data_IF_914184729063
#
_entry.id   IF_914184729063
#
_cell.length_a   1.000
_cell.length_b   1.000
_cell.length_c   1.000
_cell.angle_alpha   90.00
_cell.angle_beta   90.00
_cell.angle_gamma   90.00
#
_symmetry.space_group_name_H-M   'P 1'
#
loop_
_entity.id
_entity.type
_entity.pdbx_description
1 polymer ?
#
# COMPACT_ATOMS: atom_id res chain seq x y z
N UNK A 1 -4.72 13.62 61.82
CA UNK A 1 -5.11 14.86 60.03
C UNK A 1 -5.11 14.05 59.11
N UNK A 2 -6.34 13.27 58.67
CA UNK A 2 -7.69 13.55 58.47
C UNK A 2 -7.93 14.11 57.05
N UNK A 3 -8.92 13.73 56.68
CA UNK A 3 -9.39 13.92 54.85
C UNK A 3 -8.90 12.79 54.22
N UNK A 4 -9.23 11.78 53.67
CA UNK A 4 -10.55 11.23 53.17
C UNK A 4 -11.47 11.67 51.77
N UNK A 5 -11.66 11.25 50.90
CA UNK A 5 -12.41 11.04 49.38
C UNK A 5 -11.92 10.57 48.37
N UNK A 6 -12.55 9.15 48.27
CA UNK A 6 -13.83 8.43 48.52
C UNK A 6 -14.70 9.53 47.22
N UNK A 7 -14.78 8.77 45.87
CA UNK A 7 -16.20 8.69 45.27
C UNK A 7 -15.46 7.35 44.30
N UNK A 8 -16.98 6.48 44.19
CA UNK A 8 -17.01 5.60 43.22
C UNK A 8 -18.63 5.60 43.03
N UNK A 9 -19.37 5.33 41.91
CA UNK A 9 -20.56 4.99 41.17
C UNK A 9 -20.51 5.80 39.90
N UNK A 10 -21.05 5.31 39.14
CA UNK A 10 -22.08 4.35 38.71
C UNK A 10 -22.66 3.68 37.33
N UNK A 11 -23.22 2.35 37.67
CA UNK A 11 -23.32 1.91 36.15
C UNK A 11 -24.69 2.58 35.55
N UNK A 12 -24.85 2.13 34.12
CA UNK A 12 -26.44 2.19 33.99
C UNK A 12 -26.25 1.54 32.39
N UNK A 13 -27.15 0.14 32.38
CA UNK A 13 -27.27 -0.42 31.32
C UNK A 13 -27.80 0.21 30.28
N UNK A 14 -28.10 -0.29 29.03
CA UNK A 14 -28.79 0.12 27.78
C UNK A 14 -28.99 -0.89 27.03
N UNK A 15 -30.29 -1.72 26.96
CA UNK A 15 -30.11 -2.51 26.57
C UNK A 15 -31.18 -2.29 24.45
N UNK A 16 -31.81 -3.32 24.18
CA UNK A 16 -32.51 -3.40 22.83
C UNK A 16 -31.46 -2.81 21.37
N UNK A 17 -31.86 -3.24 20.45
CA UNK A 17 -33.02 -4.65 19.74
C UNK A 17 -32.35 -5.10 18.68
N UNK A 18 -32.86 -5.99 18.38
CA UNK A 18 -32.94 -7.14 17.21
C UNK A 18 -32.98 -6.82 15.79
N UNK A 19 -32.43 -7.31 14.91
CA UNK A 19 -32.42 -8.09 14.33
C UNK A 19 -32.12 -9.09 13.40
N UNK A 20 -32.62 -9.73 12.71
CA UNK A 20 -32.43 -11.22 12.23
C UNK A 20 -32.73 -11.08 11.07
N UNK A 21 -32.14 -11.27 10.37
CA UNK A 21 -32.21 -11.59 8.98
C UNK A 21 -31.55 -13.69 8.08
N UNK A 22 -32.37 -13.88 8.41
CA UNK A 22 -32.96 -15.61 7.68
C UNK A 22 -33.00 -15.39 6.71
N UNK A 23 -31.90 -15.46 5.28
CA UNK A 23 -32.27 -16.22 3.97
C UNK A 23 -31.86 -17.75 3.60
N UNK A 24 -32.99 -18.12 3.81
CA UNK A 24 -32.86 -19.26 3.52
C UNK A 24 -33.52 -19.32 2.22
N UNK A 25 -32.64 -20.32 0.79
CA UNK A 25 -33.14 -20.75 -0.32
C UNK A 25 -31.85 -21.06 -0.87
N UNK A 26 -31.52 -22.54 -1.65
CA UNK A 26 -32.94 -23.41 -2.05
C UNK A 26 -31.48 -24.15 -2.59
N UNK A 27 -32.15 -25.73 -2.45
CA UNK A 27 -31.27 -26.88 -2.64
C UNK A 27 -31.72 -27.03 -4.31
N UNK A 28 -30.44 -27.39 -4.89
CA UNK A 28 -31.17 -28.02 -6.38
C UNK A 28 -29.21 -28.95 -6.11
N UNK A 29 -29.66 -30.60 -6.55
CA UNK A 29 -28.58 -31.19 -6.96
C UNK A 29 -28.41 -31.60 -8.41
N UNK A 30 -27.08 -32.22 -8.64
CA UNK A 30 -26.41 -32.30 -9.82
C UNK A 30 -25.45 -33.38 -9.95
N UNK A 31 -25.35 -34.35 -9.31
CA UNK A 31 -23.85 -35.85 -9.60
C UNK A 31 -23.94 -35.73 -10.91
N UNK A 32 -22.55 -35.97 -11.24
CA UNK A 32 -22.87 -37.32 -12.27
C UNK A 32 -21.35 -38.05 -12.02
N UNK A 33 -21.65 -39.16 -11.30
CA UNK A 33 -20.75 -40.31 -11.41
C UNK A 33 -19.69 -40.50 -12.75
N UNK A 34 -18.90 -40.68 -12.39
CA UNK A 34 -17.79 -41.29 -13.58
C UNK A 34 -16.34 -42.63 -13.09
N UNK A 35 -16.58 -43.56 -12.73
CA UNK A 35 -15.23 -44.12 -12.54
C UNK A 35 -14.72 -44.31 -13.61
N UNK A 36 -13.32 -44.61 -13.52
CA UNK A 36 -12.14 -45.47 -14.43
C UNK A 36 -10.70 -45.45 -13.94
N UNK A 37 -9.80 -46.37 -13.66
CA UNK A 37 -8.77 -46.78 -13.81
C UNK A 37 -7.65 -45.98 -14.37
N UNK A 38 -6.56 -45.64 -14.34
CA UNK A 38 -5.41 -46.43 -14.74
C UNK A 38 -3.55 -46.11 -14.07
N UNK A 39 -3.54 -47.21 -13.85
CA UNK A 39 -2.29 -47.08 -13.52
C UNK A 39 -1.02 -47.11 -14.29
N UNK A 40 0.23 -46.25 -14.25
CA UNK A 40 1.34 -46.96 -14.91
C UNK A 40 2.21 -45.48 -14.54
N UNK A 41 3.65 -45.71 -13.83
CA UNK A 41 4.99 -45.35 -14.08
C UNK A 41 5.54 -46.14 -14.93
N UNK A 42 6.95 -46.42 -15.85
CA UNK A 42 7.88 -44.56 -15.49
C UNK A 42 8.59 -44.50 -16.91
N UNK A 43 9.24 -43.45 -16.92
CA UNK A 43 10.51 -43.96 -17.59
C UNK A 43 10.91 -42.52 -18.60
N UNK A 44 12.10 -42.01 -18.37
CA UNK A 44 12.81 -40.98 -19.21
C UNK A 44 12.85 -39.75 -19.93
N UNK A 45 13.56 -38.87 -19.50
CA UNK A 45 14.07 -37.25 -20.45
C UNK A 45 14.81 -37.59 -21.67
N UNK A 46 14.75 -36.70 -22.27
CA UNK A 46 15.73 -35.75 -22.74
C UNK A 46 14.97 -34.52 -23.45
N UNK A 47 16.09 -33.70 -23.11
CA UNK A 47 16.39 -32.34 -24.01
C UNK A 47 15.19 -31.39 -24.79
N UNK A 48 15.12 -29.99 -24.41
CA UNK A 48 15.48 -28.87 -25.14
C UNK A 48 14.08 -28.32 -25.90
N UNK A 49 13.85 -27.61 -25.48
CA UNK A 49 13.71 -26.04 -26.16
C UNK A 49 13.31 -24.60 -25.51
N UNK A 50 14.06 -24.16 -25.28
CA UNK A 50 14.34 -22.75 -25.00
C UNK A 50 12.83 -21.78 -25.45
N UNK A 51 11.95 -21.45 -25.24
CA UNK A 51 11.41 -20.60 -25.18
C UNK A 51 11.54 -18.57 -24.57
N UNK A 52 12.08 -17.96 -25.51
CA UNK A 52 12.40 -17.05 -25.23
C UNK A 52 11.22 -15.86 -24.80
N UNK A 53 11.19 -15.55 -23.54
CA UNK A 53 10.51 -14.09 -23.73
C UNK A 53 10.92 -12.60 -23.87
N UNK A 54 10.10 -12.95 -25.31
CA UNK A 54 10.13 -11.47 -25.96
C UNK A 54 9.94 -9.78 -24.71
N UNK A 55 10.54 -9.54 -24.90
CA UNK A 55 10.43 -7.78 -24.25
C UNK A 55 10.46 -7.27 -25.28
N UNK A 56 9.75 -5.99 -25.00
CA UNK A 56 9.73 -5.04 -26.21
C UNK A 56 10.67 -3.79 -25.80
N UNK A 57 11.49 -4.03 -26.75
CA UNK A 57 12.52 -3.12 -27.03
C UNK A 57 12.10 -1.61 -27.41
N UNK A 58 12.09 -0.53 -26.86
CA UNK A 58 12.33 0.70 -27.44
C UNK A 58 13.13 1.58 -27.94
N UNK A 59 13.51 1.91 -29.38
CA UNK A 59 14.94 2.09 -30.03
C UNK A 59 14.90 3.71 -29.48
N UNK A 60 15.89 3.58 -28.49
CA UNK A 60 16.95 4.98 -28.73
C UNK A 60 17.30 5.42 -29.53
N UNK A 61 16.62 6.84 -29.96
CA UNK A 61 17.25 7.78 -31.63
C UNK A 61 18.21 8.12 -30.92
N UNK A 62 19.34 7.80 -31.04
CA UNK A 62 20.86 9.17 -31.01
C UNK A 62 20.61 10.14 -32.48
N UNK A 63 20.71 10.71 -32.07
CA UNK A 63 21.01 12.37 -32.70
C UNK A 63 22.59 13.08 -32.29
N UNK A 64 23.48 13.22 -33.26
CA UNK A 64 24.50 13.28 -32.26
C UNK A 64 24.88 14.69 -33.91
N UNK A 65 24.67 15.68 -33.62
CA UNK A 65 25.70 16.85 -34.57
C UNK A 65 25.70 16.97 -35.99
N UNK A 66 25.03 18.33 -36.22
CA UNK A 66 26.02 18.68 -37.46
C UNK A 66 25.71 20.61 -37.25
N UNK A 67 26.65 21.28 -37.20
CA UNK A 67 26.70 22.55 -38.29
C UNK A 67 25.90 23.56 -37.92
N UNK A 68 26.58 25.04 -37.11
CA UNK A 68 26.12 26.59 -37.53
C UNK A 68 25.82 26.84 -38.70
N UNK A 69 24.86 27.89 -39.13
CA UNK A 69 25.33 28.66 -39.74
C UNK A 69 23.92 29.68 -39.92
N UNK A 70 24.14 30.82 -39.94
CA UNK A 70 23.06 31.90 -40.75
C UNK A 70 21.54 31.93 -40.49
N UNK A 71 20.48 33.30 -40.26
CA UNK A 71 20.92 34.10 -40.71
C UNK A 71 19.28 34.60 -40.81
N UNK A 72 19.19 36.09 -40.04
CA UNK A 72 17.71 36.57 -40.84
C UNK A 72 16.92 36.37 -39.56
N UNK A 73 16.29 37.82 -39.29
CA UNK A 73 14.76 38.00 -38.19
C UNK A 73 13.19 37.81 -39.06
N UNK A 74 12.20 37.45 -38.92
CA UNK A 74 10.63 37.30 -39.69
C UNK A 74 10.65 39.22 -40.21
N UNK A 75 10.45 39.31 -41.28
CA UNK A 75 9.95 39.92 -42.36
C UNK A 75 8.55 40.15 -41.81
N UNK A 76 7.97 41.62 -41.58
CA UNK A 76 6.64 42.11 -41.09
C UNK A 76 5.98 41.89 -42.42
N UNK A 77 5.01 41.33 -42.76
CA UNK A 77 3.94 41.32 -43.58
C UNK A 77 2.44 40.21 -43.26
N UNK A 78 1.53 40.95 -42.49
CA UNK A 78 -0.09 40.48 -42.94
C UNK A 78 -0.75 41.04 -42.27
N UNK A 79 -1.08 42.24 -42.06
CA UNK A 79 -2.03 43.30 -41.10
C UNK A 79 -3.30 43.26 -41.87
N UNK A 80 -4.42 42.40 -41.72
CA UNK A 80 -5.72 43.29 -42.36
C UNK A 80 -6.60 44.72 -41.56
N UNK A 81 -6.47 45.64 -42.21
CA UNK A 81 -7.00 47.04 -41.50
C UNK A 81 -7.86 46.82 -41.65
N UNK A 82 -9.02 47.27 -40.81
CA UNK A 82 -10.05 47.77 -40.72
C UNK A 82 -10.24 47.55 -39.70
N UNK A 83 -11.00 48.62 -38.91
CA UNK A 83 -11.55 50.64 -38.73
C UNK A 83 -12.53 49.62 -37.37
N UNK A 84 -11.98 49.90 -36.11
CA UNK A 84 -12.75 50.52 -35.04
C UNK A 84 -12.26 51.86 -34.24
N UNK A 85 -12.53 53.01 -34.78
CA UNK A 85 -12.33 53.86 -34.26
C UNK A 85 -13.18 53.87 -32.84
N UNK A 86 -12.82 54.10 -31.57
CA UNK A 86 -13.50 54.29 -30.54
C UNK A 86 -12.69 55.59 -29.94
N UNK A 87 -13.19 56.39 -30.40
CA UNK A 87 -12.72 57.81 -29.36
C UNK A 87 -12.93 58.04 -27.62
N UNK A 88 -12.03 57.92 -27.36
CA UNK A 88 -12.01 58.41 -25.90
C UNK A 88 -10.50 58.85 -25.49
N UNK A 89 -10.22 60.06 -25.60
CA UNK A 89 -9.54 60.76 -24.82
C UNK A 89 -8.05 60.78 -23.74
N UNK A 90 -7.23 61.78 -24.23
CA UNK A 90 -5.69 61.56 -23.08
C UNK A 90 -6.02 61.81 -22.02
N UNK A 91 -6.07 61.13 -21.55
CA UNK A 91 -6.20 61.15 -19.85
C UNK A 91 -6.30 59.73 -19.30
N UNK A 92 -4.92 60.31 -18.31
CA UNK A 92 -4.56 59.17 -17.17
C UNK A 92 -4.01 57.51 -17.17
N UNK A 93 -2.68 57.52 -17.01
CA UNK A 93 -1.76 56.17 -17.15
C UNK A 93 -1.81 55.43 -15.39
N UNK A 94 -2.71 55.36 -15.25
CA UNK A 94 -3.55 54.58 -13.46
C UNK A 94 -4.02 53.60 -13.35
N UNK A 95 -4.75 52.67 -14.34
CA UNK A 95 -5.92 52.30 -14.52
C UNK A 95 -5.41 50.07 -15.13
N UNK A 96 -4.10 50.62 -15.27
CA UNK A 96 -3.66 49.11 -15.95
C UNK A 96 -3.68 47.87 -14.27
N UNK A 97 -3.39 48.37 -13.02
CA UNK A 97 -2.70 47.98 -11.82
C UNK A 97 -4.42 47.19 -11.36
N UNK A 98 -5.22 47.80 -11.15
CA UNK A 98 -6.33 47.44 -9.99
C UNK A 98 -7.03 46.18 -11.18
N UNK A 99 -7.34 46.04 -12.32
CA UNK A 99 -8.13 45.08 -13.00
C UNK A 99 -7.02 43.96 -12.94
N UNK A 100 -5.31 43.95 -12.97
CA UNK A 100 -4.65 42.78 -13.01
C UNK A 100 -4.85 42.75 -11.43
N UNK A 101 -4.49 43.12 -10.58
CA UNK A 101 -5.06 42.96 -9.00
C UNK A 101 -6.51 42.18 -8.76
N UNK A 102 -7.61 42.23 -9.19
CA UNK A 102 -8.78 42.00 -9.19
C UNK A 102 -8.75 40.33 -9.51
N UNK A 103 -8.10 40.31 -10.66
CA UNK A 103 -8.09 39.18 -11.04
C UNK A 103 -7.04 38.10 -10.83
N UNK A 104 -5.97 38.32 -9.97
CA UNK A 104 -5.05 37.45 -9.12
C UNK A 104 -5.39 37.04 -7.87
N UNK A 105 -5.96 38.22 -6.84
CA UNK A 105 -6.31 38.37 -5.38
C UNK A 105 -7.14 36.75 -5.24
N UNK A 106 -8.20 36.20 -6.24
CA UNK A 106 -8.92 35.36 -5.79
C UNK A 106 -7.91 34.29 -6.38
N UNK A 107 -6.77 34.23 -7.52
CA UNK A 107 -6.49 33.11 -7.72
C UNK A 107 -4.81 32.78 -6.68
N UNK A 108 -4.89 33.69 -6.08
CA UNK A 108 -3.69 33.56 -4.96
C UNK A 108 -4.52 33.34 -3.79
N UNK A 109 -5.53 33.44 -3.40
CA UNK A 109 -6.16 33.14 -2.64
C UNK A 109 -6.72 31.82 -2.63
N UNK A 110 -7.27 31.02 -3.70
CA UNK A 110 -6.97 29.50 -3.89
C UNK A 110 -5.65 28.71 -3.77
N UNK A 111 -4.63 29.76 -3.97
CA UNK A 111 -3.18 29.07 -4.03
C UNK A 111 -2.55 28.91 -2.82
N UNK A 112 -3.48 29.38 -1.50
CA UNK A 112 -2.64 29.47 -0.28
C UNK A 112 -2.68 28.26 0.04
N UNK A 113 -2.21 27.10 -0.52
CA UNK A 113 -1.39 25.70 -0.07
C UNK A 113 0.00 25.97 0.45
N UNK A 114 0.66 25.86 1.60
CA UNK A 114 1.67 26.02 2.02
C UNK A 114 2.51 25.24 1.34
N UNK A 115 4.16 25.75 1.48
CA UNK A 115 4.40 25.06 0.42
C UNK A 115 5.42 23.51 1.00
N UNK A 116 4.69 23.52 2.57
CA UNK A 116 5.14 21.92 3.39
C UNK A 116 3.97 21.33 1.88
N UNK A 117 2.83 21.92 1.74
CA UNK A 117 1.87 20.94 1.64
C UNK A 117 2.21 20.31 -0.07
N UNK A 118 2.39 21.33 -0.53
CA UNK A 118 2.90 20.66 -1.75
C UNK A 118 4.22 20.13 -2.09
N UNK A 119 4.96 20.07 -1.12
CA UNK A 119 6.40 19.18 -0.82
C UNK A 119 5.70 17.48 -0.21
N UNK A 120 4.61 17.89 0.31
CA UNK A 120 3.92 16.49 1.01
C UNK A 120 3.35 15.88 -1.03
N UNK A 121 3.17 16.71 -1.34
CA UNK A 121 2.28 15.98 -2.85
C UNK A 121 3.26 15.75 -3.73
N UNK A 122 4.59 16.02 -3.51
CA UNK A 122 5.60 15.89 -4.17
C UNK A 122 5.44 16.86 -5.40
N UNK A 123 4.59 18.32 -5.61
CA UNK A 123 4.99 19.24 -6.75
C UNK A 123 6.07 19.71 -6.17
N UNK A 124 6.36 20.33 -5.01
CA UNK A 124 7.67 20.95 -4.96
C UNK A 124 8.85 20.02 -4.45
N UNK A 125 10.26 19.87 -5.15
CA UNK A 125 10.85 19.27 -4.41
C UNK A 125 11.75 19.60 -2.87
N UNK A 126 12.02 19.17 -2.26
CA UNK A 126 12.98 18.81 -1.11
C UNK A 126 12.76 20.79 -0.77
N UNK A 127 12.34 21.18 0.26
CA UNK A 127 12.37 22.41 0.67
C UNK A 127 14.27 23.07 1.51
N UNK A 128 14.57 21.60 2.01
CA UNK A 128 15.70 21.93 2.41
C UNK A 128 17.29 22.15 1.70
N UNK A 129 16.73 21.54 0.42
CA UNK A 129 18.00 21.39 -0.59
C UNK A 129 17.72 22.44 -1.43
N UNK A 130 18.90 23.54 -1.73
CA UNK A 130 19.11 24.67 -2.51
C UNK A 130 19.01 24.06 -3.73
N UNK A 131 18.12 24.76 -4.56
CA UNK A 131 17.35 24.62 -6.03
C UNK A 131 18.21 23.96 -7.12
N UNK A 132 19.33 24.94 -6.78
CA UNK A 132 20.67 24.39 -7.66
C UNK A 132 20.44 22.66 -7.47
N UNK A 133 20.95 22.25 -6.67
CA UNK A 133 21.43 20.80 -6.30
C UNK A 133 20.54 19.81 -6.16
N UNK A 134 18.79 20.12 -6.61
CA UNK A 134 18.01 18.87 -6.40
C UNK A 134 17.96 18.09 -7.06
N UNK A 135 18.28 18.46 -9.04
CA UNK A 135 18.43 17.10 -9.59
C UNK A 135 19.73 16.48 -9.61
N UNK A 136 20.73 16.71 -8.93
CA UNK A 136 21.68 15.98 -8.27
C UNK A 136 21.52 15.05 -7.04
N UNK A 137 20.90 15.62 -6.35
CA UNK A 137 20.59 15.48 -4.79
C UNK A 137 19.54 13.79 -5.59
N UNK A 138 18.74 14.26 -6.53
CA UNK A 138 17.41 13.19 -6.80
C UNK A 138 18.70 12.11 -7.72
N UNK A 139 19.76 12.32 -8.75
CA UNK A 139 20.33 12.00 -9.30
C UNK A 139 21.06 10.49 -8.45
N UNK A 140 21.80 11.29 -7.00
CA UNK A 140 22.51 10.07 -6.38
C UNK A 140 21.74 9.37 -5.32
N UNK A 141 20.28 10.14 -4.76
CA UNK A 141 19.40 9.58 -4.38
C UNK A 141 18.85 7.78 -4.79
N UNK A 142 19.26 7.84 -6.11
CA UNK A 142 18.83 6.93 -7.19
C UNK A 142 19.34 5.98 -7.17
N UNK A 143 20.58 5.80 -7.20
CA UNK A 143 21.99 4.61 -6.73
C UNK A 143 21.85 4.15 -5.24
N UNK A 144 22.18 5.14 -4.14
CA UNK A 144 21.93 5.00 -2.77
C UNK A 144 20.99 4.11 -2.95
N UNK A 145 19.48 4.32 -2.81
CA UNK A 145 18.35 3.22 -2.68
C UNK A 145 18.89 1.78 -3.65
N UNK A 146 19.13 1.63 -5.12
CA UNK A 146 19.40 0.37 -5.74
C UNK A 146 20.45 -0.70 -4.97
N UNK A 147 21.66 0.88 -4.41
CA UNK A 147 22.38 -0.36 -3.87
C UNK A 147 21.68 -0.57 -2.19
N UNK A 148 21.08 0.36 -1.75
CA UNK A 148 20.50 -0.41 -0.25
C UNK A 148 19.75 -2.10 -0.51
N UNK A 149 18.38 -1.46 -1.55
CA UNK A 149 17.74 -2.94 -2.12
C UNK A 149 18.96 -4.10 -2.21
N UNK A 150 20.06 -3.46 -3.35
CA UNK A 150 20.62 -4.56 -3.85
C UNK A 150 20.89 -5.76 -2.33
N UNK A 151 21.58 -4.96 -1.11
CA UNK A 151 22.10 -5.32 0.02
C UNK A 151 20.78 -5.93 0.68
N UNK A 152 19.64 -5.47 0.42
CA UNK A 152 19.11 -6.10 1.20
C UNK A 152 18.23 -7.43 0.37
N UNK A 153 18.40 -7.81 -0.75
CA UNK A 153 18.20 -9.01 -1.27
C UNK A 153 19.35 -9.58 -1.15
N UNK A 154 21.07 -9.29 -1.13
CA UNK A 154 21.78 -10.55 -1.05
C UNK A 154 21.32 -11.50 0.33
N UNK A 155 21.24 -10.35 1.53
CA UNK A 155 20.76 -10.92 2.70
C UNK A 155 19.19 -11.57 2.62
N UNK A 156 18.40 -11.60 2.01
CA UNK A 156 17.24 -12.50 1.59
C UNK A 156 17.22 -13.57 2.69
N UNK A 157 16.06 -13.33 3.68
CA UNK A 157 16.36 -14.77 4.26
C UNK A 157 15.29 -15.89 3.76
N UNK A 158 15.52 -16.99 3.20
CA UNK A 158 14.50 -18.08 2.35
C UNK A 158 13.01 -18.21 3.15
N UNK A 159 11.92 -18.83 2.45
CA UNK A 159 10.79 -19.68 2.79
C UNK A 159 11.31 -20.03 3.92
N UNK A 160 11.83 -21.28 3.65
CA UNK A 160 12.30 -22.17 5.04
C UNK A 160 12.68 -21.61 6.16
N UNK A 161 13.67 -20.96 6.21
CA UNK A 161 14.00 -19.65 7.09
C UNK A 161 13.10 -19.06 7.91
N UNK A 162 12.33 -18.47 7.01
CA UNK A 162 10.85 -17.57 8.13
C UNK A 162 9.73 -18.79 7.94
N UNK A 163 9.83 -19.97 7.52
CA UNK A 163 8.68 -20.88 8.15
C UNK A 163 8.94 -21.11 10.09
N UNK A 164 10.83 -21.63 10.20
CA UNK A 164 11.09 -21.91 11.17
C UNK A 164 10.94 -21.07 12.23
N UNK A 165 11.41 -19.45 11.88
CA UNK A 165 10.89 -18.67 12.70
C UNK A 165 9.64 -18.41 12.96
N UNK A 166 8.66 -19.23 12.43
CA UNK A 166 6.82 -18.79 12.40
C UNK A 166 6.31 -17.69 11.74
N UNK A 167 7.04 -17.05 11.20
CA UNK A 167 6.77 -15.54 10.12
C UNK A 167 6.11 -16.02 9.15
N UNK A 168 6.17 -17.17 8.68
CA UNK A 168 5.18 -17.68 7.52
C UNK A 168 4.65 -19.00 7.79
N UNK A 169 3.70 -19.39 6.88
CA UNK A 169 3.05 -20.49 7.22
C UNK A 169 3.32 -20.75 5.92
N UNK A 170 3.70 -22.19 4.94
CA UNK A 170 3.79 -22.94 3.71
C UNK A 170 2.48 -23.60 3.15
N UNK A 171 1.42 -24.12 4.03
CA UNK A 171 0.85 -25.09 3.82
C UNK A 171 -0.85 -24.56 3.44
N UNK A 172 -0.82 -22.87 3.59
CA UNK A 172 -2.04 -22.18 3.11
C UNK A 172 -1.90 -21.20 2.49
N UNK A 173 -2.65 -20.20 2.05
CA UNK A 173 -2.74 -19.86 0.94
C UNK A 173 -2.51 -18.32 1.25
N UNK A 174 -1.96 -17.23 1.12
CA UNK A 174 -2.07 -15.82 1.72
C UNK A 174 -2.90 -15.32 2.31
N UNK A 175 -4.09 -15.66 1.25
CA UNK A 175 -5.43 -14.80 1.93
C UNK A 175 -6.09 -15.72 3.20
N UNK A 176 -5.99 -16.96 3.03
CA UNK A 176 -6.38 -17.47 4.21
C UNK A 176 -5.74 -17.92 5.37
N UNK A 177 -4.39 -17.33 5.30
CA UNK A 177 -3.76 -17.31 6.89
C UNK A 177 -3.89 -17.11 7.80
N UNK A 178 -4.66 -15.40 7.93
CA UNK A 178 -5.38 -15.41 9.08
C UNK A 178 -6.80 -16.33 9.71
N UNK A 179 -7.32 -16.44 8.69
CA UNK A 179 -8.47 -17.39 9.47
C UNK A 179 -7.95 -18.61 9.43
N UNK A 180 -7.61 -18.95 8.94
CA UNK A 180 -6.53 -20.72 9.42
C UNK A 180 -6.07 -20.43 10.61
N UNK A 181 -5.03 -19.48 11.09
CA UNK A 181 -4.52 -19.31 12.61
C UNK A 181 -5.75 -19.06 13.82
N UNK A 182 -6.43 -18.14 12.97
CA UNK A 182 -8.00 -18.06 14.24
C UNK A 182 -8.26 -19.19 14.42
N UNK A 183 -8.82 -20.06 13.58
CA UNK A 183 -9.23 -20.88 13.77
C UNK A 183 -8.34 -22.29 14.82
N UNK A 184 -7.08 -22.14 14.01
CA UNK A 184 -6.29 -23.52 14.78
C UNK A 184 -6.45 -22.70 16.46
N UNK A 185 -6.27 -21.38 16.97
CA UNK A 185 -6.50 -21.26 18.03
C UNK A 185 -7.55 -21.33 18.76
N UNK A 186 -8.64 -20.95 18.02
CA UNK A 186 -10.38 -21.90 18.68
C UNK A 186 -10.18 -22.98 18.81
N UNK A 187 -9.84 -24.18 17.86
CA UNK A 187 -9.57 -25.67 18.20
C UNK A 187 -8.70 -26.09 18.94
N UNK A 188 -7.70 -25.36 19.46
CA UNK A 188 -6.85 -25.40 20.42
C UNK A 188 -7.13 -25.09 21.96
N UNK A 189 -7.90 -24.27 22.21
CA UNK A 189 -8.58 -23.14 23.10
C UNK A 189 -9.50 -24.25 23.63
N UNK A 190 -10.28 -24.70 22.60
CA UNK A 190 -11.53 -25.28 23.21
C UNK A 190 -11.17 -26.54 23.36
N UNK A 191 -9.82 -27.57 22.82
CA UNK A 191 -9.59 -29.14 23.18
C UNK A 191 -8.98 -28.74 24.55
N UNK A 192 -8.25 -27.34 24.72
CA UNK A 192 -7.39 -27.07 26.28
C UNK A 192 -8.73 -27.22 27.52
N UNK A 193 -10.08 -26.27 27.36
CA UNK A 193 -10.98 -26.18 28.00
C UNK A 193 -11.09 -27.42 28.54
N UNK A 194 -11.56 -28.38 27.38
CA UNK A 194 -11.94 -29.96 27.36
C UNK A 194 -11.02 -30.65 28.32
N UNK A 195 -9.94 -30.90 27.63
CA UNK A 195 -8.67 -31.52 29.00
C UNK A 195 -8.91 -30.69 30.40
N UNK A 196 -8.89 -29.05 30.07
CA UNK A 196 -8.64 -29.07 31.86
C UNK A 196 -9.92 -29.45 32.66
N UNK A 197 -10.92 -29.53 31.94
CA UNK A 197 -12.40 -29.57 32.72
C UNK A 197 -12.59 -30.67 33.15
N UNK A 198 -11.86 -32.37 32.40
CA UNK A 198 -11.24 -33.30 32.91
C UNK A 198 -10.13 -33.71 33.82
N UNK A 199 -9.88 -32.35 34.29
CA UNK A 199 -8.65 -32.46 35.38
C UNK A 199 -8.23 -33.78 36.00
N UNK A 200 -7.82 -34.67 36.90
CA UNK A 200 -7.95 -35.47 38.06
C UNK A 200 -7.71 -34.58 38.81
N UNK A 201 -8.63 -34.95 40.10
CA UNK A 201 -7.98 -34.07 41.37
C UNK A 201 -6.78 -34.99 42.23
N UNK A 202 -6.36 -33.92 42.75
CA UNK A 202 -5.06 -34.08 43.39
C UNK A 202 -4.96 -35.70 44.19
N UNK A 203 -6.18 -36.20 44.94
CA UNK A 203 -6.10 -37.84 45.66
C UNK A 203 -6.45 -38.63 44.60
N UNK A 204 -7.37 -38.12 43.20
CA UNK A 204 -6.86 -38.86 42.08
C UNK A 204 -5.69 -39.31 41.69
N UNK A 205 -4.56 -38.19 41.93
CA UNK A 205 -3.27 -38.37 41.15
C UNK A 205 -2.61 -39.37 42.59
N UNK A 206 -3.11 -38.89 43.97
CA UNK A 206 -2.58 -40.16 44.37
C UNK A 206 -2.64 -41.44 44.41
N UNK A 207 -3.86 -41.87 44.63
CA UNK A 207 -4.29 -42.98 44.17
C UNK A 207 -3.64 -43.79 43.31
N UNK A 208 -3.36 -42.88 41.96
CA UNK A 208 -2.67 -43.44 41.00
C UNK A 208 -1.09 -43.62 41.13
N UNK A 209 -0.33 -42.97 42.15
CA UNK A 209 0.86 -43.03 42.98
C UNK A 209 1.72 -42.56 42.20
N UNK A 210 1.38 -40.98 41.59
CA UNK A 210 1.82 -39.86 40.99
C UNK A 210 2.44 -39.16 41.84
N UNK A 211 1.62 -38.90 43.14
CA UNK A 211 1.99 -37.79 43.86
C UNK A 211 1.51 -38.38 45.32
N UNK A 212 2.91 -38.07 46.52
CA UNK A 212 2.86 -38.78 47.88
C UNK A 212 1.83 -38.01 48.54
N UNK A 213 0.88 -38.67 49.51
CA UNK A 213 -0.04 -38.41 50.11
C UNK A 213 0.80 -37.81 51.59
N UNK A 214 1.26 -36.70 51.38
CA UNK A 214 1.70 -36.17 51.96
C UNK A 214 2.93 -35.93 52.75
N UNK A 215 3.93 -34.70 52.48
CA UNK A 215 4.83 -34.06 53.34
C UNK A 215 4.44 -32.73 53.65
#
# INVERSE_FOLDING_TARGET
MAKKGKQAKQHAASAADSSLSKSKMGNTATSPTATADSKSTPDESPATQQKCSSFPTTPISTTKGSSASHSSPPSTQDIPKEAHADTLSPHDNDDVGHNKVQTLAPKIERRLSDAKDLHEQAILHSLTIAPTIQSTAKQLQRPMSADHVSTLLTKRPSLVELTDQGIVSDKVAPALQATSDALGLNITADRLTHRIARRPSLQGLADHGVVDEGT
#
